data_IF_079842846266
#
_entry.id   IF_079842846266
#
_cell.length_a   1.000
_cell.length_b   1.000
_cell.length_c   1.000
_cell.angle_alpha   90.00
_cell.angle_beta   90.00
_cell.angle_gamma   90.00
#
_symmetry.space_group_name_H-M   'P 1'
#
loop_
_entity.id
_entity.type
_entity.pdbx_description
1 polymer ?
#
# COMPACT_ATOMS: atom_id res chain seq x y z
N UNK A 1 -3.97 13.74 19.59
CA UNK A 1 -3.16 14.18 18.23
C UNK A 1 -4.32 14.77 17.81
N UNK A 2 -4.03 15.88 16.72
CA UNK A 2 -5.06 16.79 16.47
C UNK A 2 -6.04 16.32 15.27
N UNK A 3 -7.42 16.84 14.94
CA UNK A 3 -8.30 16.35 14.57
C UNK A 3 -7.83 16.28 12.72
N UNK A 4 -7.28 17.26 12.46
CA UNK A 4 -6.53 17.96 11.17
C UNK A 4 -5.56 17.10 10.96
N UNK A 5 -4.69 16.47 11.70
CA UNK A 5 -3.34 15.59 11.63
C UNK A 5 -4.10 14.32 11.55
N UNK A 6 -5.07 13.36 12.56
CA UNK A 6 -5.72 12.92 12.27
C UNK A 6 -6.22 12.00 10.63
N UNK A 7 -6.88 12.94 10.28
CA UNK A 7 -7.25 12.93 8.57
C UNK A 7 -6.17 12.81 7.70
N UNK A 8 -5.47 13.40 8.08
CA UNK A 8 -3.79 13.89 6.68
C UNK A 8 -3.01 12.24 7.13
N UNK A 9 -3.21 11.95 8.00
CA UNK A 9 -2.14 10.53 8.50
C UNK A 9 -3.36 9.44 7.92
N UNK A 10 -4.43 9.66 7.83
CA UNK A 10 -5.55 8.78 7.30
C UNK A 10 -5.52 8.56 5.50
N UNK A 11 -5.10 9.95 5.06
CA UNK A 11 -5.07 9.87 3.33
C UNK A 11 -3.98 9.46 3.17
N UNK A 12 -2.70 9.92 3.82
CA UNK A 12 -1.78 9.52 3.71
C UNK A 12 -1.36 8.16 3.32
N UNK A 13 -2.06 7.34 4.39
CA UNK A 13 -1.86 5.56 4.56
C UNK A 13 -2.89 5.20 3.28
N UNK A 14 -4.26 6.42 3.02
CA UNK A 14 -5.13 5.73 1.81
C UNK A 14 -4.03 5.85 0.47
N UNK A 15 -3.29 7.06 0.18
CA UNK A 15 -2.17 7.10 -1.00
C UNK A 15 -1.25 5.80 -0.86
N UNK A 16 -0.74 5.85 0.48
CA UNK A 16 0.43 4.41 0.51
C UNK A 16 -0.38 3.15 -0.16
N UNK A 17 -1.48 2.89 0.43
CA UNK A 17 -2.23 1.79 0.22
C UNK A 17 -2.04 1.58 -1.28
N UNK A 18 -2.88 2.48 -1.94
CA UNK A 18 -3.32 2.61 -3.39
C UNK A 18 -2.01 2.21 -4.22
N UNK A 19 -0.56 2.56 -3.75
CA UNK A 19 0.67 2.04 -4.41
C UNK A 19 0.92 1.00 -4.13
N UNK A 20 1.17 0.61 -2.73
CA UNK A 20 1.38 -0.54 -2.82
C UNK A 20 0.33 -1.40 -4.01
N UNK A 21 -0.70 -1.42 -3.70
CA UNK A 21 -1.48 -2.40 -4.42
C UNK A 21 -1.46 -2.28 -6.23
N UNK A 22 -0.76 -1.02 -6.46
CA UNK A 22 -0.72 -0.72 -7.63
C UNK A 22 0.41 -1.25 -8.43
N UNK A 23 1.40 -1.26 -7.39
CA UNK A 23 3.23 -2.21 -7.58
C UNK A 23 2.99 -3.33 -7.68
N UNK A 24 1.90 -3.92 -6.76
CA UNK A 24 1.60 -5.59 -6.35
C UNK A 24 1.05 -6.15 -7.53
N UNK A 25 0.13 -5.45 -8.16
CA UNK A 25 -0.53 -5.66 -9.62
C UNK A 25 0.32 -5.45 -10.83
N UNK A 26 1.05 -4.33 -10.78
CA UNK A 26 2.34 -4.38 -11.62
C UNK A 26 3.44 -5.56 -11.75
N UNK A 27 3.86 -6.02 -10.68
CA UNK A 27 4.64 -7.35 -10.27
C UNK A 27 4.11 -8.59 -10.90
N UNK A 28 2.55 -8.78 -10.27
CA UNK A 28 1.95 -9.58 -10.75
C UNK A 28 1.59 -9.80 -12.16
N UNK A 29 1.69 -8.46 -12.90
CA UNK A 29 1.07 -8.82 -14.54
C UNK A 29 2.03 -9.10 -15.61
N UNK A 30 3.56 -8.91 -14.82
CA UNK A 30 4.50 -9.67 -15.03
C UNK A 30 4.55 -11.18 -15.67
N UNK A 31 4.23 -11.65 -14.75
CA UNK A 31 3.74 -13.07 -15.12
C UNK A 31 4.66 -13.97 -15.84
N UNK A 32 4.58 -14.53 -16.51
CA UNK A 32 6.00 -15.32 -17.50
C UNK A 32 6.11 -14.13 -19.06
N UNK A 33 6.24 -13.18 -18.91
CA UNK A 33 6.16 -12.16 -19.88
C UNK A 33 7.47 -11.67 -19.70
N UNK A 34 8.66 -12.01 -19.09
CA UNK A 34 9.94 -11.25 -18.98
C UNK A 34 10.91 -12.33 -19.39
N UNK A 35 11.76 -11.83 -20.23
CA UNK A 35 12.82 -12.40 -20.89
C UNK A 35 13.86 -13.37 -20.24
N UNK A 36 13.65 -13.76 -19.13
CA UNK A 36 15.08 -14.20 -17.72
C UNK A 36 15.51 -13.83 -17.45
N UNK A 37 15.67 -12.33 -17.87
CA UNK A 37 16.84 -11.72 -17.44
C UNK A 37 16.80 -10.59 -16.43
N UNK A 38 15.47 -10.58 -15.93
CA UNK A 38 14.72 -10.00 -14.54
C UNK A 38 15.05 -8.61 -14.88
N UNK A 39 14.04 -8.14 -13.98
CA UNK A 39 13.76 -6.63 -13.98
C UNK A 39 14.24 -5.79 -12.62
N UNK A 40 14.32 -4.77 -12.76
CA UNK A 40 14.69 -3.86 -11.11
C UNK A 40 13.15 -3.56 -11.00
N UNK A 41 12.75 -3.75 -9.42
CA UNK A 41 12.21 -3.19 -8.52
C UNK A 41 12.09 -1.93 -8.14
N UNK A 42 11.29 -0.87 -8.48
CA UNK A 42 11.76 0.20 -7.52
C UNK A 42 9.97 0.64 -7.09
N UNK A 43 10.05 1.08 -6.02
CA UNK A 43 9.09 2.18 -5.52
C UNK A 43 9.25 3.39 -4.91
N UNK A 44 8.42 4.06 -5.22
CA UNK A 44 8.68 5.94 -4.73
C UNK A 44 9.68 6.10 -4.89
N UNK A 45 10.24 6.09 -6.19
CA UNK A 45 11.74 6.48 -6.93
C UNK A 45 12.91 5.63 -6.21
N UNK A 46 12.53 4.78 -4.98
CA UNK A 46 13.67 3.98 -4.36
C UNK A 46 13.85 2.48 -5.18
N UNK A 47 15.53 2.50 -5.25
CA UNK A 47 15.23 0.91 -5.48
C UNK A 47 15.62 -0.12 -4.66
N UNK A 48 14.21 -1.22 -4.73
CA UNK A 48 14.28 -2.16 -3.99
C UNK A 48 15.60 -3.15 -4.13
N UNK A 49 15.46 -3.67 -5.69
CA UNK A 49 16.48 -4.21 -6.41
C UNK A 49 16.68 -4.05 -7.24
N UNK A 50 17.77 -3.91 -8.25
CA UNK A 50 18.17 -3.90 -9.23
C UNK A 50 17.60 -5.02 -10.28
N UNK A 51 17.49 -6.12 -10.27
CA UNK A 51 17.45 -7.39 -10.35
C UNK A 51 16.86 -8.71 -9.84
N UNK A 52 15.60 -8.52 -9.91
CA UNK A 52 14.80 -9.78 -9.54
C UNK A 52 14.25 -10.78 -11.11
N UNK A 53 14.66 -11.51 -10.59
CA UNK A 53 14.08 -13.00 -11.46
C UNK A 53 12.74 -13.32 -11.69
N UNK A 54 12.10 -13.34 -13.03
CA UNK A 54 10.54 -14.17 -12.87
C UNK A 54 10.28 -14.58 -12.07
N UNK A 55 10.73 -15.67 -11.67
CA UNK A 55 10.54 -16.98 -10.70
C UNK A 55 9.99 -15.98 -9.61
N UNK A 56 10.89 -14.94 -8.73
CA UNK A 56 10.94 -14.21 -7.86
C UNK A 56 9.83 -13.08 -7.78
N UNK A 57 9.95 -12.76 -9.18
CA UNK A 57 8.76 -11.30 -9.02
C UNK A 57 7.27 -11.41 -8.54
N UNK A 58 6.33 -12.78 -8.17
CA UNK A 58 5.16 -13.18 -7.47
C UNK A 58 5.37 -12.92 -5.96
N UNK A 59 6.68 -13.53 -5.70
CA UNK A 59 7.18 -13.34 -4.19
C UNK A 59 6.83 -11.51 -3.63
N UNK A 60 7.29 -10.52 -4.50
CA UNK A 60 7.59 -9.25 -4.63
C UNK A 60 6.40 -8.96 -4.33
N UNK A 61 5.61 -9.48 -5.76
CA UNK A 61 4.19 -9.05 -5.36
C UNK A 61 3.27 -9.02 -4.50
N UNK A 62 2.82 -10.25 -3.96
CA UNK A 62 2.89 -10.68 -2.36
C UNK A 62 3.37 -9.62 -1.12
N UNK A 63 4.48 -9.73 -1.62
CA UNK A 63 5.26 -8.44 -0.23
C UNK A 63 4.13 -7.17 -0.44
N UNK A 64 4.35 -6.60 -1.23
CA UNK A 64 3.47 -5.80 -1.89
C UNK A 64 2.30 -5.86 -1.16
N UNK A 65 1.57 -6.93 -1.91
CA UNK A 65 0.22 -6.64 -1.58
C UNK A 65 -0.41 -6.95 0.22
N UNK A 66 0.65 -7.64 0.84
CA UNK A 66 1.19 -7.76 2.90
C UNK A 66 0.92 -6.47 3.04
N UNK A 67 1.65 -5.54 2.63
CA UNK A 67 1.81 -4.35 3.14
C UNK A 67 0.87 -3.32 2.55
N UNK A 68 0.40 -3.32 1.57
CA UNK A 68 -1.05 -2.79 1.08
C UNK A 68 -1.95 -3.25 2.06
N UNK A 69 -2.64 -4.25 2.80
CA UNK A 69 -3.37 -4.41 2.79
C UNK A 69 -3.05 -3.94 4.62
N UNK A 70 -1.99 -4.09 5.57
CA UNK A 70 -1.86 -3.40 6.53
C UNK A 70 -1.95 -2.49 6.51
N UNK A 71 -1.73 -1.68 5.73
CA UNK A 71 -1.91 0.34 5.25
C UNK A 71 -3.28 0.58 5.31
N UNK A 72 -3.99 -0.65 4.88
CA UNK A 72 -5.54 -0.44 4.47
C UNK A 72 -6.04 -0.85 6.04
N UNK A 73 -5.84 -1.73 6.69
CA UNK A 73 -6.29 -2.14 7.46
C UNK A 73 -5.88 -0.78 9.07
N UNK A 74 -4.83 -0.62 9.01
CA UNK A 74 -4.78 1.37 9.59
C UNK A 74 -5.50 2.10 9.41
N UNK A 75 -5.66 2.21 8.02
CA UNK A 75 -6.22 3.32 7.73
C UNK A 75 -7.60 3.43 8.14
N UNK A 76 -8.69 1.58 7.80
CA UNK A 76 -9.99 1.60 8.32
C UNK A 76 -9.74 2.23 9.74
N UNK A 77 -9.37 1.27 10.65
CA UNK A 77 -9.64 1.56 12.00
C UNK A 77 -9.45 3.13 12.57
N UNK A 78 -8.54 3.99 12.16
CA UNK A 78 -8.23 5.12 12.19
C UNK A 78 -9.34 6.43 11.78
N UNK A 79 -10.05 5.66 10.47
CA UNK A 79 -11.57 6.35 9.79
C UNK A 79 -12.92 5.65 10.55
N UNK A 80 -12.39 4.64 11.10
CA UNK A 80 -13.60 4.38 12.14
C UNK A 80 -14.33 4.83 13.27
N UNK A 81 -12.89 5.12 14.17
CA UNK A 81 -12.63 5.65 15.14
C UNK A 81 -12.57 7.39 15.45
N UNK A 82 -12.41 8.20 14.44
CA UNK A 82 -13.21 9.23 13.80
C UNK A 82 -14.15 9.40 13.87
N UNK A 83 -14.93 8.65 13.02
CA UNK A 83 -16.13 8.69 12.32
C UNK A 83 -17.21 8.55 13.99
N UNK A 84 -17.14 7.93 14.40
CA UNK A 84 -17.37 7.27 16.08
C UNK A 84 -17.75 8.64 16.95
N UNK A 85 -16.09 8.87 16.73
CA UNK A 85 -15.93 10.26 17.61
C UNK A 85 -16.80 11.41 16.71
N UNK A 86 -17.39 11.39 15.82
CA UNK A 86 -17.99 12.88 14.90
C UNK A 86 -19.52 12.21 15.66
N UNK A 87 -20.00 11.40 15.72
CA UNK A 87 -21.33 11.16 15.78
C UNK A 87 -21.82 11.41 17.31
N UNK A 88 -20.78 10.74 18.23
CA UNK A 88 -20.92 11.60 19.82
C UNK A 88 -21.38 12.86 19.70
N UNK A 89 -20.35 13.67 19.31
CA UNK A 89 -20.73 14.99 19.16
C UNK A 89 -21.96 15.91 18.95
N UNK A 90 -22.66 15.19 18.16
CA UNK A 90 -23.89 15.76 17.31
C UNK A 90 -24.96 15.16 18.10
N UNK A 91 -24.99 14.34 19.11
CA UNK A 91 -25.82 13.71 20.22
C UNK A 91 -26.14 14.56 21.32
N UNK A 92 -25.65 15.71 21.32
CA UNK A 92 -25.72 16.96 22.33
C UNK A 92 -26.86 18.04 22.01
#
# INVERSE_FOLDING_TARGET
MNLKIRWLVSISLAIFTILCISKGLQLWSFGSNVDGGGIGVYFLGLEINDRVLEANMPTYAIGFFIAGLCTLLISIINLTRLLLRSTSRTAV
#
